data_IF_478906907716
#
_entry.id   IF_478906907716
#
_cell.length_a   1.000
_cell.length_b   1.000
_cell.length_c   1.000
_cell.angle_alpha   90.00
_cell.angle_beta   90.00
_cell.angle_gamma   90.00
#
_symmetry.space_group_name_H-M   'P 1'
#
loop_
_entity.id
_entity.type
_entity.pdbx_description
1 polymer ?
#
# COMPACT_ATOMS: atom_id res chain seq x y z
N UNK A 1 0.10 -26.74 -13.96
CA UNK A 1 -0.38 -25.16 -14.50
C UNK A 1 0.53 -25.00 -12.71
N UNK A 2 1.64 -24.79 -12.69
CA UNK A 2 2.08 -24.52 -11.12
C UNK A 2 1.35 -23.84 -10.50
N UNK A 3 0.69 -23.68 -9.12
CA UNK A 3 0.33 -22.96 -8.32
C UNK A 3 1.37 -22.46 -7.92
N UNK A 4 1.11 -21.02 -8.51
CA UNK A 4 2.34 -19.32 -7.51
C UNK A 4 1.63 -19.84 -6.55
N UNK A 5 2.18 -19.88 -5.50
CA UNK A 5 1.75 -19.74 -4.17
C UNK A 5 2.11 -18.52 -3.96
N UNK A 6 1.71 -17.67 -3.32
CA UNK A 6 1.65 -16.35 -3.19
C UNK A 6 2.99 -15.98 -1.74
N UNK A 7 3.30 -15.02 -1.71
CA UNK A 7 4.37 -14.73 -0.20
C UNK A 7 3.31 -14.61 1.04
N UNK A 8 2.98 -14.76 1.97
CA UNK A 8 2.10 -14.10 3.21
C UNK A 8 2.54 -12.84 3.39
N UNK A 9 1.95 -11.85 2.87
CA UNK A 9 2.31 -10.41 3.54
C UNK A 9 1.55 -10.20 4.59
N UNK A 10 0.31 -10.55 5.13
CA UNK A 10 0.01 -9.84 6.35
C UNK A 10 -0.88 -11.09 7.34
N UNK A 11 -1.83 -10.82 8.02
CA UNK A 11 -2.71 -12.00 8.57
C UNK A 11 -3.49 -11.02 9.56
N UNK A 12 -4.75 -11.51 9.76
CA UNK A 12 -6.02 -11.35 10.55
C UNK A 12 -7.19 -12.62 10.98
N UNK A 13 -7.48 -12.79 12.00
CA UNK A 13 -8.71 -13.46 12.57
C UNK A 13 -7.99 -15.29 11.95
N UNK A 14 -6.69 -15.40 11.99
CA UNK A 14 -6.94 -16.91 11.26
C UNK A 14 -6.67 -16.65 9.60
N UNK A 15 -6.67 -15.54 8.84
CA UNK A 15 -6.52 -15.75 7.64
C UNK A 15 -5.49 -14.49 6.87
N UNK A 16 -4.52 -15.80 6.18
CA UNK A 16 -3.33 -15.40 5.42
C UNK A 16 -3.62 -14.25 4.31
N UNK A 17 -2.98 -13.30 4.16
CA UNK A 17 -3.00 -12.27 2.63
C UNK A 17 -2.46 -12.80 2.29
N UNK A 18 -1.78 -12.98 0.62
CA UNK A 18 -0.84 -13.27 -0.17
C UNK A 18 -0.70 -11.79 -1.00
N UNK A 19 0.54 -11.61 -1.53
CA UNK A 19 0.53 -10.93 -2.63
C UNK A 19 1.53 -12.23 -3.68
N UNK A 20 1.22 -12.10 -5.03
CA UNK A 20 1.87 -13.28 -5.80
C UNK A 20 3.61 -12.06 -6.00
N UNK A 21 4.55 -13.18 -6.27
CA UNK A 21 5.70 -12.81 -6.77
C UNK A 21 5.47 -11.94 -7.56
N UNK A 22 6.51 -10.76 -7.25
CA UNK A 22 6.56 -9.84 -8.08
C UNK A 22 5.07 -8.46 -8.10
N UNK A 23 4.58 -8.64 -6.91
CA UNK A 23 3.42 -7.96 -6.50
C UNK A 23 3.72 -7.29 -5.35
N UNK A 24 4.02 -5.88 -5.73
CA UNK A 24 4.15 -4.53 -4.65
C UNK A 24 2.39 -5.06 -3.40
N UNK A 25 2.95 -4.18 -2.64
CA UNK A 25 1.75 -3.89 -1.56
C UNK A 25 2.05 -2.80 -0.16
N UNK A 26 1.55 -1.83 0.25
CA UNK A 26 1.49 -1.39 1.33
C UNK A 26 0.18 -1.11 2.33
N UNK A 27 0.70 -0.85 3.79
CA UNK A 27 -0.40 -1.04 4.69
C UNK A 27 -0.41 0.87 5.05
N UNK A 28 0.30 2.06 4.27
CA UNK A 28 -0.18 3.25 4.32
C UNK A 28 0.20 3.96 3.10
N UNK A 29 0.01 3.63 1.75
CA UNK A 29 0.33 4.52 1.20
C UNK A 29 -1.32 4.98 0.28
N UNK A 30 -2.24 4.83 1.16
CA UNK A 30 -3.55 5.60 1.28
C UNK A 30 -3.97 6.68 2.14
N UNK A 31 -4.65 7.49 2.34
CA UNK A 31 -5.61 8.59 3.54
C UNK A 31 -6.36 7.70 4.05
N UNK A 32 -6.55 6.75 3.83
CA UNK A 32 -7.97 6.32 4.24
C UNK A 32 -8.14 5.80 5.30
N UNK A 33 -9.47 5.40 6.42
CA UNK A 33 -9.07 5.42 7.22
C UNK A 33 -8.92 4.24 7.95
N UNK A 34 -9.54 3.12 6.94
CA UNK A 34 -8.85 1.89 6.86
C UNK A 34 -7.05 1.52 7.57
N UNK A 35 -6.26 2.03 6.38
CA UNK A 35 -4.91 2.16 6.86
C UNK A 35 -4.77 2.86 7.63
N UNK A 36 -5.14 4.03 8.56
CA UNK A 36 -5.02 4.41 9.89
C UNK A 36 -5.15 3.82 11.03
N UNK A 37 -6.37 2.74 10.39
CA UNK A 37 -6.49 1.99 11.60
C UNK A 37 -6.05 0.51 11.50
N UNK A 38 -4.73 0.32 11.19
CA UNK A 38 -3.78 -0.71 10.37
C UNK A 38 -4.62 -1.40 9.92
N UNK A 39 -5.73 -1.35 9.72
CA UNK A 39 -6.72 -2.56 9.06
C UNK A 39 -7.00 -3.05 8.13
N UNK A 40 -6.13 -2.29 7.19
CA UNK A 40 -6.13 -2.31 5.33
C UNK A 40 -4.60 -2.80 5.05
N UNK A 41 -4.71 -3.30 3.68
CA UNK A 41 -3.34 -3.63 2.85
C UNK A 41 -3.95 -3.43 1.53
N UNK A 42 -3.50 -2.29 0.77
CA UNK A 42 -3.29 -2.06 -0.71
C UNK A 42 -2.12 -3.26 -1.47
N UNK A 43 -2.43 -4.06 -2.62
CA UNK A 43 -1.83 -4.63 -3.00
C UNK A 43 -2.07 -4.31 -4.46
N UNK A 44 -0.60 -4.42 -4.90
CA UNK A 44 -0.50 -3.61 -6.71
C UNK A 44 -0.34 -4.76 -7.59
N UNK A 45 -1.36 -5.23 -8.08
CA UNK A 45 -1.58 -6.32 -8.70
C UNK A 45 -1.21 -6.35 -10.42
N UNK A 46 -1.01 -5.18 -11.12
CA UNK A 46 -1.21 -4.83 -12.80
C UNK A 46 -0.51 -3.78 -13.10
N UNK A 47 -0.40 -3.60 -13.66
CA UNK A 47 0.50 -2.34 -14.74
C UNK A 47 -0.71 -1.68 -15.21
N UNK A 48 -1.56 -1.59 -15.57
CA UNK A 48 -2.61 -1.07 -16.45
C UNK A 48 -3.93 -0.98 -15.49
N UNK A 49 -5.24 -0.16 -15.56
CA UNK A 49 -6.08 -0.19 -15.33
C UNK A 49 -6.95 -1.28 -16.38
N UNK A 50 -7.92 -2.54 -15.82
CA UNK A 50 -8.07 -3.47 -16.70
C UNK A 50 -7.78 -4.48 -16.79
N UNK A 51 -6.48 -4.79 -15.97
CA UNK A 51 -5.56 -6.09 -15.79
C UNK A 51 -6.45 -6.79 -14.88
N UNK A 52 -5.95 -7.91 -14.64
CA UNK A 52 -7.28 -9.10 -14.00
C UNK A 52 -6.54 -8.48 -12.50
N UNK A 53 -7.47 -8.95 -11.86
CA UNK A 53 -7.59 -8.98 -10.21
C UNK A 53 -7.68 -10.29 -9.75
N UNK A 54 -6.28 -10.70 -9.08
CA UNK A 54 -6.31 -12.11 -8.53
C UNK A 54 -6.90 -12.11 -7.06
N UNK A 55 -7.26 -12.99 -6.34
CA UNK A 55 -7.84 -13.04 -5.35
C UNK A 55 -6.58 -13.08 -4.38
N UNK A 56 -6.08 -12.54 -3.31
CA UNK A 56 -5.33 -12.41 -2.28
C UNK A 56 -5.43 -13.43 -1.27
N UNK A 57 -6.33 -14.19 -1.09
CA UNK A 57 -6.97 -15.09 -0.07
C UNK A 57 -8.08 -16.05 -0.48
N UNK A 58 -7.50 -17.11 0.08
CA UNK A 58 -9.26 -17.90 0.08
C UNK A 58 -10.69 -17.63 0.70
N UNK A 59 -11.89 -18.27 0.30
CA UNK A 59 -13.32 -17.92 1.04
C UNK A 59 -14.25 -18.66 -0.45
N UNK A 60 -15.16 -17.68 0.25
CA UNK A 60 -16.28 -17.97 -0.64
C UNK A 60 -17.02 -16.88 -0.89
N UNK A 61 -17.64 -16.37 -1.84
CA UNK A 61 -18.07 -15.15 -2.26
C UNK A 61 -19.03 -14.63 -1.72
N UNK A 62 -19.51 -14.11 -0.64
CA UNK A 62 -20.61 -13.52 -0.21
C UNK A 62 -21.98 -12.74 -0.24
N UNK A 63 -20.77 -11.41 -1.00
CA UNK A 63 -21.97 -10.46 -1.68
C UNK A 63 -21.01 -9.71 -2.61
N UNK A 64 -21.29 -9.66 -3.25
CA UNK A 64 -20.77 -8.12 -4.16
C UNK A 64 -21.59 -6.96 -4.42
N UNK A 65 -21.72 -6.07 -3.92
CA UNK A 65 -22.16 -4.12 -3.54
C UNK A 65 -21.02 -3.51 -4.67
N UNK A 66 -22.31 -2.84 -5.89
CA UNK A 66 -21.68 -1.75 -6.52
C UNK A 66 -22.10 -0.50 -6.14
N UNK A 67 -21.66 0.26 -5.94
CA UNK A 67 -21.89 2.04 -5.66
C UNK A 67 -20.67 2.78 -6.75
N UNK A 68 -21.30 4.09 -6.21
CA UNK A 68 -20.64 5.18 -6.77
C UNK A 68 -19.60 6.00 -6.08
N UNK A 69 -18.47 5.69 -6.45
CA UNK A 69 -16.98 6.40 -5.77
C UNK A 69 -17.32 7.87 -5.82
N UNK A 70 -16.29 8.66 -4.79
CA UNK A 70 -16.20 10.17 -4.83
C UNK A 70 -16.03 10.60 -5.78
N UNK A 71 -16.11 11.40 -6.66
CA UNK A 71 -15.21 12.23 -7.67
C UNK A 71 -15.32 13.62 -6.95
N UNK A 72 -13.98 14.44 -7.82
CA UNK A 72 -14.42 16.18 -7.83
C UNK A 72 -14.91 16.33 -8.99
N UNK A 73 -14.97 15.79 -9.85
CA UNK A 73 -16.39 16.14 -11.09
C UNK A 73 -17.80 14.88 -11.01
N UNK A 74 -18.68 15.91 -11.50
CA UNK A 74 -20.07 15.13 -11.64
C UNK A 74 -20.42 13.75 -12.22
N UNK A 75 -19.46 13.34 -12.95
CA UNK A 75 -19.66 12.00 -13.73
C UNK A 75 -18.94 11.00 -12.85
N UNK A 76 -20.19 10.30 -12.02
CA UNK A 76 -20.31 9.01 -10.76
C UNK A 76 -19.01 7.82 -11.78
N UNK A 77 -18.43 7.79 -11.35
CA UNK A 77 -17.62 6.52 -11.94
C UNK A 77 -17.55 5.50 -10.70
N UNK A 78 -18.00 4.05 -11.33
CA UNK A 78 -18.25 2.79 -10.88
C UNK A 78 -17.18 2.50 -9.36
N UNK A 79 -16.98 1.85 -8.53
CA UNK A 79 -16.91 0.94 -7.02
C UNK A 79 -17.34 0.09 -6.90
N UNK A 80 -17.05 -1.39 -6.87
CA UNK A 80 -17.37 -2.97 -6.26
C UNK A 80 -16.94 -2.88 -4.97
N UNK A 81 -17.49 -3.00 -4.08
CA UNK A 81 -17.19 -4.37 -3.18
C UNK A 81 -17.48 -5.56 -3.11
N UNK A 82 -16.21 -6.32 -3.07
CA UNK A 82 -16.63 -7.84 -3.15
C UNK A 82 -16.48 -8.17 -1.78
N UNK A 83 -17.34 -9.16 -1.18
CA UNK A 83 -17.14 -9.41 0.54
C UNK A 83 -16.84 -11.26 -0.08
N UNK A 84 -15.31 -11.74 0.94
CA UNK A 84 -15.98 -13.34 0.68
C UNK A 84 -15.81 -13.57 2.33
N UNK A 85 -16.20 -14.54 3.02
CA UNK A 85 -16.20 -15.34 3.84
C UNK A 85 -15.11 -15.92 4.20
N UNK A 86 -14.27 -16.20 5.44
CA UNK A 86 -13.32 -16.99 5.30
C UNK A 86 -13.44 -17.06 6.60
N UNK A 87 -14.36 -18.62 7.08
CA UNK A 87 -14.41 -18.77 8.66
C UNK A 87 -15.33 -17.75 9.32
N UNK A 88 -15.32 -17.20 10.20
CA UNK A 88 -16.02 -16.30 11.11
C UNK A 88 -15.55 -14.94 10.60
N UNK A 89 -15.17 -14.52 9.68
CA UNK A 89 -14.57 -13.55 9.58
C UNK A 89 -15.15 -12.96 7.53
N UNK A 90 -15.37 -11.85 7.34
CA UNK A 90 -15.73 -11.18 6.00
C UNK A 90 -14.35 -10.49 5.64
N UNK A 91 -14.07 -11.09 4.16
CA UNK A 91 -12.74 -10.26 3.60
C UNK A 91 -13.39 -8.88 2.57
N UNK A 92 -13.15 -8.03 2.74
CA UNK A 92 -13.18 -6.83 2.01
C UNK A 92 -12.71 -6.70 1.10
N UNK A 93 -12.77 -6.67 0.09
CA UNK A 93 -11.91 -6.43 -1.32
C UNK A 93 -12.48 -4.99 -1.98
N UNK A 94 -11.75 -4.36 -3.05
CA UNK A 94 -12.55 -3.13 -3.37
C UNK A 94 -11.05 -3.10 -4.66
N UNK A 95 -11.71 -1.95 -5.49
CA UNK A 95 -10.91 -1.47 -6.64
C UNK A 95 -11.10 -2.29 -7.65
N UNK A 96 -11.85 -3.43 -8.14
CA UNK A 96 -11.80 -4.37 -9.73
C UNK A 96 -13.66 -4.57 -9.58
N UNK A 97 -13.24 -4.67 -10.90
CA UNK A 97 -14.85 -5.01 -11.56
C UNK A 97 -15.26 -6.33 -11.16
N UNK A 98 -15.99 -6.90 -10.49
CA UNK A 98 -15.92 -8.82 -10.20
C UNK A 98 -16.53 -9.55 -11.61
N UNK A 99 -15.86 -10.70 -11.66
CA UNK A 99 -16.65 -11.71 -12.20
C UNK A 99 -16.51 -12.43 -12.04
N UNK A 100 -16.87 -12.75 -10.47
CA UNK A 100 -16.93 -14.04 -9.46
C UNK A 100 -18.62 -13.91 -8.86
N UNK A 101 -19.14 -14.68 -8.73
CA UNK A 101 -20.61 -14.67 -8.32
C UNK A 101 -21.20 -15.20 -6.69
N UNK A 102 -21.68 -14.57 -6.03
CA UNK A 102 -22.56 -15.25 -4.74
C UNK A 102 -22.50 -16.58 -4.84
N UNK A 103 -21.56 -17.05 -3.74
CA UNK A 103 -21.65 -18.21 -3.13
C UNK A 103 -20.86 -19.15 -4.01
N UNK A 104 -19.79 -18.66 -5.38
CA UNK A 104 -18.67 -18.95 -5.51
C UNK A 104 -17.20 -19.29 -4.89
N UNK A 105 -16.35 -20.73 -4.95
CA UNK A 105 -15.20 -20.25 -3.81
C UNK A 105 -14.54 -19.77 -4.81
N UNK A 106 -13.22 -19.11 -4.00
CA UNK A 106 -12.34 -18.56 -4.26
C UNK A 106 -10.98 -18.66 -4.00
N UNK A 107 -10.03 -19.01 -4.63
CA UNK A 107 -8.64 -19.57 -3.85
C UNK A 107 -7.46 -18.24 -3.93
N UNK A 108 -6.14 -18.70 -3.51
CA UNK A 108 -5.33 -17.31 -4.12
C UNK A 108 -4.99 -17.72 -5.02
N UNK A 109 -4.58 -16.68 -5.81
CA UNK A 109 -4.57 -16.63 -7.25
C UNK A 109 -5.71 -16.54 -8.30
N UNK A 110 -6.87 -17.09 -7.87
CA UNK A 110 -7.90 -17.04 -8.76
C UNK A 110 -7.95 -15.79 -9.22
N UNK A 111 -8.51 -15.85 -10.70
CA UNK A 111 -8.84 -14.14 -11.15
C UNK A 111 -10.36 -13.95 -10.48
N UNK A 112 -10.66 -13.07 -10.21
CA UNK A 112 -12.19 -12.67 -9.71
C UNK A 112 -12.46 -11.25 -10.04
N UNK A 113 -11.52 -10.65 -11.03
CA UNK A 113 -12.17 -9.07 -11.90
C UNK A 113 -11.42 -8.86 -12.11
N UNK A 114 -11.95 -7.45 -12.94
CA UNK A 114 -10.66 -6.49 -13.81
C UNK A 114 -10.21 -5.37 -12.75
N UNK A 115 -8.89 -4.95 -12.33
CA UNK A 115 -8.87 -3.90 -11.79
C UNK A 115 -9.14 -2.75 -12.59
N UNK A 116 -9.77 -1.35 -11.63
CA UNK A 116 -10.75 -0.47 -11.95
C UNK A 116 -9.99 0.88 -11.97
N UNK A 117 -10.05 2.00 -12.51
CA UNK A 117 -10.08 3.58 -12.06
C UNK A 117 -10.61 4.29 -11.57
N UNK A 118 -11.38 4.79 -10.48
CA UNK A 118 -12.23 5.49 -10.04
C UNK A 118 -11.77 6.68 -9.20
N UNK A 119 -12.73 7.42 -8.03
CA UNK A 119 -12.41 8.21 -7.22
C UNK A 119 -11.96 8.22 -6.47
N UNK A 120 -11.34 6.94 -5.90
CA UNK A 120 -10.48 7.15 -4.88
C UNK A 120 -8.99 7.11 -5.39
N UNK A 121 -8.79 7.14 -6.22
CA UNK A 121 -7.17 6.87 -6.61
C UNK A 121 -6.72 8.58 -7.82
N UNK A 122 -5.59 8.86 -6.96
CA UNK A 122 -4.97 9.97 -7.35
C UNK A 122 -3.98 9.07 -8.37
N UNK A 123 -3.45 10.62 -9.60
CA UNK A 123 -3.01 10.09 -10.90
C UNK A 123 -1.52 8.58 -10.44
N UNK A 124 -1.04 9.09 -9.59
CA UNK A 124 0.36 8.50 -9.37
C UNK A 124 -0.44 6.62 -8.73
N UNK A 125 -1.61 6.14 -8.30
CA UNK A 125 -1.80 5.08 -7.43
C UNK A 125 -1.77 4.25 -8.76
N UNK A 126 -1.04 2.80 -8.18
CA UNK A 126 -0.98 2.08 -9.78
C UNK A 126 -2.26 0.88 -9.47
N UNK A 127 -2.81 0.40 -10.35
CA UNK A 127 -3.71 -0.63 -10.30
C UNK A 127 -3.63 -1.68 -8.97
N UNK A 128 -4.48 -2.03 -8.35
CA UNK A 128 -4.43 -3.13 -7.11
C UNK A 128 -5.85 -3.30 -6.51
N UNK A 129 -6.16 -4.35 -5.18
CA UNK A 129 -6.84 -4.20 -4.45
C UNK A 129 -6.50 -3.86 -2.93
N UNK A 130 -7.52 -3.31 -2.75
CA UNK A 130 -7.81 -2.72 -1.11
C UNK A 130 -8.00 -3.95 -0.72
N UNK A 131 -7.68 -4.46 0.42
CA UNK A 131 -8.26 -5.30 1.20
C UNK A 131 -8.51 -5.23 2.66
N UNK A 132 -9.57 -5.60 3.39
CA UNK A 132 -9.56 -5.20 4.92
C UNK A 132 -10.39 -6.73 5.51
N UNK A 133 -9.75 -7.01 6.57
CA UNK A 133 -10.71 -8.35 7.30
C UNK A 133 -11.15 -7.63 8.23
N UNK A 134 -13.05 -8.18 8.44
CA UNK A 134 -13.82 -7.84 9.19
C UNK A 134 -14.83 -8.61 10.11
N UNK A 135 -15.18 -8.45 10.84
CA UNK A 135 -16.18 -8.89 11.62
C UNK A 135 -17.65 -8.76 10.99
N UNK A 136 -18.48 -9.80 10.86
CA UNK A 136 -19.95 -9.25 9.73
C UNK A 136 -20.83 -8.80 9.97
N UNK A 137 -20.60 -8.06 11.18
CA UNK A 137 -21.65 -6.82 11.77
C UNK A 137 -20.81 -5.69 11.25
N UNK A 138 -19.72 -5.65 10.86
CA UNK A 138 -18.88 -4.16 9.91
C UNK A 138 -18.53 -4.25 8.94
N UNK A 139 -18.89 -5.20 8.71
CA UNK A 139 -18.59 -5.85 6.92
C UNK A 139 -18.55 -4.36 6.01
N UNK A 140 -19.97 -3.87 5.93
CA UNK A 140 -20.23 -3.01 5.07
C UNK A 140 -19.70 -1.19 5.59
N UNK A 141 -19.39 -0.66 7.13
CA UNK A 141 -19.12 0.20 7.51
C UNK A 141 -17.68 0.88 7.25
N UNK A 142 -17.16 2.18 7.27
CA UNK A 142 -16.49 2.49 7.02
C UNK A 142 -15.27 2.38 7.89
N UNK A 143 -15.36 2.24 9.50
CA UNK A 143 -14.77 2.11 10.49
C UNK A 143 -15.06 0.05 10.57
N UNK A 144 -14.22 0.05 11.71
CA UNK A 144 -14.18 -1.87 12.19
C UNK A 144 -13.22 -2.82 11.60
N UNK A 145 -12.62 -2.77 10.49
CA UNK A 145 -11.49 -3.66 10.36
C UNK A 145 -10.34 -3.93 11.45
N UNK A 146 -10.34 -5.21 11.33
CA UNK A 146 -9.57 -6.00 12.33
C UNK A 146 -8.03 -5.52 12.18
N UNK A 147 -7.46 -5.05 13.11
CA UNK A 147 -5.88 -4.90 12.81
C UNK A 147 -5.30 -5.92 11.88
N UNK A 148 -4.35 -5.54 10.78
CA UNK A 148 -3.13 -6.69 9.98
C UNK A 148 -1.87 -6.95 11.26
N UNK A 149 -1.58 -8.48 11.09
CA UNK A 149 -0.28 -8.72 11.52
C UNK A 149 0.33 -8.52 10.41
N UNK A 150 1.58 -7.79 9.83
CA UNK A 150 2.44 -7.94 8.89
C UNK A 150 3.44 -9.09 9.23
N UNK A 151 3.18 -10.16 8.13
CA UNK A 151 3.91 -11.19 7.99
C UNK A 151 5.76 -11.16 8.22
N UNK A 152 6.22 -10.04 7.88
CA UNK A 152 7.59 -9.88 7.96
C UNK A 152 7.76 -8.55 8.64
N UNK A 153 7.00 -8.29 9.51
CA UNK A 153 7.99 -7.04 10.43
C UNK A 153 9.44 -6.58 9.85
N UNK A 154 9.99 -5.95 9.54
CA UNK A 154 11.36 -5.54 9.38
C UNK A 154 11.89 -4.91 10.48
N UNK A 155 12.88 -6.36 11.44
CA UNK A 155 13.98 -6.22 11.96
C UNK A 155 14.55 -5.27 11.60
N UNK A 156 15.33 -3.78 12.03
CA UNK A 156 16.56 -2.99 12.40
C UNK A 156 17.36 -3.11 10.94
N UNK A 157 16.45 -2.48 9.95
CA UNK A 157 17.50 -2.12 8.88
C UNK A 157 18.50 -1.07 9.62
N UNK A 158 19.56 -0.87 9.47
CA UNK A 158 20.46 0.23 10.05
C UNK A 158 20.38 1.76 8.99
N UNK A 159 20.44 2.72 9.87
CA UNK A 159 19.99 3.94 8.75
C UNK A 159 21.06 3.91 7.90
N UNK A 160 20.23 4.40 6.69
CA UNK A 160 21.02 4.51 5.79
C UNK A 160 21.44 5.77 5.63
N UNK A 161 23.15 5.85 5.43
CA UNK A 161 23.54 7.50 5.20
C UNK A 161 23.06 8.18 3.80
N UNK A 162 22.76 7.01 2.43
CA UNK A 162 22.36 7.70 1.39
C UNK A 162 21.09 6.57 0.93
N UNK A 163 19.94 7.03 0.33
CA UNK A 163 19.48 6.25 -0.61
C UNK A 163 19.26 5.83 -1.71
N UNK A 164 19.88 4.73 -2.00
CA UNK A 164 20.39 4.43 -3.29
C UNK A 164 19.09 3.61 -3.73
N UNK A 165 19.05 3.52 -5.37
CA UNK A 165 18.54 2.38 -6.34
C UNK A 165 18.46 2.51 -7.28
N UNK A 166 17.85 1.81 -7.74
CA UNK A 166 18.38 1.11 -9.15
C UNK A 166 16.17 0.84 -9.96
N UNK A 167 16.21 2.00 -11.15
CA UNK A 167 14.74 2.27 -11.76
C UNK A 167 14.39 0.68 -12.12
N UNK A 168 13.48 0.04 -12.05
CA UNK A 168 12.64 -1.40 -12.38
C UNK A 168 11.38 -0.84 -13.13
N UNK A 169 10.63 0.32 -12.72
CA UNK A 169 9.95 0.37 -13.79
C UNK A 169 9.69 2.00 -13.48
N UNK A 170 8.96 2.64 -15.24
CA UNK A 170 8.47 3.71 -15.29
C UNK A 170 7.61 4.15 -16.30
N UNK A 171 6.68 4.57 -15.84
CA UNK A 171 5.39 4.93 -16.61
C UNK A 171 5.11 6.83 -16.22
N UNK A 172 3.80 7.33 -17.07
CA UNK A 172 3.32 7.57 -16.67
C UNK A 172 2.78 8.72 -15.50
N UNK A 173 2.46 7.34 -14.02
CA UNK A 173 1.79 7.68 -13.18
C UNK A 173 3.13 7.90 -11.74
N UNK A 174 4.43 6.87 -12.18
CA UNK A 174 5.72 7.22 -11.07
C UNK A 174 6.26 6.45 -11.82
N UNK A 175 7.57 6.21 -11.21
CA UNK A 175 8.91 5.47 -11.54
C UNK A 175 9.25 4.96 -10.00
N UNK A 176 9.31 3.50 -10.28
CA UNK A 176 9.61 2.40 -9.59
C UNK A 176 11.17 2.31 -8.87
N UNK A 177 11.50 2.31 -7.75
CA UNK A 177 12.85 2.37 -7.65
C UNK A 177 13.03 0.78 -6.92
N UNK A 178 14.05 0.05 -7.05
CA UNK A 178 14.72 -1.29 -6.18
C UNK A 178 15.38 -0.52 -5.39
N UNK A 179 15.40 -0.58 -4.38
CA UNK A 179 16.15 0.27 -3.20
C UNK A 179 17.33 -0.62 -2.95
N UNK A 180 18.55 -0.42 -2.89
CA UNK A 180 19.76 -1.78 -2.34
C UNK A 180 19.99 -2.04 -0.93
N UNK A 181 19.28 -1.29 -0.25
CA UNK A 181 18.88 -1.20 1.06
C UNK A 181 17.64 -1.19 1.31
N UNK A 182 16.61 -1.60 2.32
CA UNK A 182 15.19 -1.01 2.61
C UNK A 182 15.38 0.15 3.34
N UNK A 183 14.64 1.20 2.63
CA UNK A 183 14.28 2.13 3.47
C UNK A 183 13.31 2.15 4.97
N UNK A 184 14.19 2.32 5.89
CA UNK A 184 14.04 2.50 7.36
C UNK A 184 13.94 4.26 8.01
N UNK A 185 13.22 3.97 8.97
CA UNK A 185 13.55 5.41 9.85
C UNK A 185 13.34 5.26 11.22
N UNK A 186 14.78 6.18 12.13
CA UNK A 186 14.62 5.88 13.57
C UNK A 186 13.79 6.52 14.12
N UNK A 187 13.03 6.00 14.90
CA UNK A 187 12.27 6.21 16.04
C UNK A 187 12.88 5.82 17.53
N UNK A 188 13.24 6.89 18.21
CA UNK A 188 14.09 6.72 19.45
C UNK A 188 15.38 6.29 19.04
N UNK A 189 15.59 4.70 19.59
CA UNK A 189 16.91 4.35 19.21
C UNK A 189 16.88 2.75 18.66
N UNK A 190 15.11 2.91 18.43
CA UNK A 190 15.13 1.81 16.93
C UNK A 190 15.02 2.00 15.75
N UNK A 191 15.24 1.26 14.60
CA UNK A 191 14.67 1.44 13.14
C UNK A 191 13.76 0.85 12.71
N UNK A 192 12.95 1.42 11.92
CA UNK A 192 12.11 0.74 11.22
C UNK A 192 11.35 0.86 10.21
N UNK A 193 11.22 -0.68 9.05
CA UNK A 193 10.77 -0.15 7.84
C UNK A 193 10.05 1.37 7.52
N UNK A 194 10.19 1.86 6.45
CA UNK A 194 9.11 2.96 5.87
C UNK A 194 7.98 2.18 5.42
N UNK A 195 6.77 2.95 5.12
CA UNK A 195 5.97 2.50 4.77
C UNK A 195 4.80 3.65 4.37
N UNK A 196 4.34 3.65 2.75
CA UNK A 196 3.42 4.92 2.39
C UNK A 196 4.18 6.45 2.52
N UNK A 197 3.07 7.50 1.82
CA UNK A 197 3.97 8.67 0.67
C UNK A 197 4.13 9.36 2.07
N UNK A 198 5.80 9.95 1.86
CA UNK A 198 5.74 11.17 2.29
C UNK A 198 5.66 12.21 1.95
N UNK A 199 5.93 13.47 2.78
CA UNK A 199 5.06 15.12 1.79
C UNK A 199 3.50 14.68 2.17
N UNK A 200 2.81 13.29 2.61
CA UNK A 200 1.18 13.54 2.11
C UNK A 200 0.71 13.22 2.76
N UNK A 201 1.26 13.36 4.08
CA UNK A 201 0.64 13.23 5.65
C UNK A 201 -0.55 11.62 5.84
N UNK A 202 0.07 10.88 5.03
CA UNK A 202 0.19 9.54 5.25
C UNK A 202 1.33 8.21 4.88
N UNK A 203 2.12 8.22 6.06
CA UNK A 203 2.87 7.47 6.43
C UNK A 203 3.16 6.62 7.60
N UNK A 204 3.54 5.64 7.54
CA UNK A 204 4.18 4.53 8.79
C UNK A 204 5.15 4.21 8.64
N UNK A 205 5.37 2.94 9.50
CA UNK A 205 6.76 2.44 10.22
C UNK A 205 6.18 1.06 10.57
N UNK A 206 6.82 -0.37 10.39
CA UNK A 206 6.87 -1.45 10.81
C UNK A 206 6.95 -1.15 12.47
N UNK A 207 6.70 -1.30 13.56
CA UNK A 207 6.67 -1.53 14.72
C UNK A 207 5.60 -0.60 15.59
N UNK A 208 5.80 -1.17 16.85
CA UNK A 208 4.51 0.05 17.68
C UNK A 208 5.45 1.14 18.55
N UNK A 209 5.59 2.08 18.06
CA UNK A 209 5.92 2.97 18.80
C UNK A 209 5.14 4.46 19.28
N UNK A 210 5.34 4.60 20.28
CA UNK A 210 4.54 5.52 21.18
C UNK A 210 3.88 7.14 20.64
N UNK A 211 3.06 7.55 20.67
CA UNK A 211 2.50 8.89 19.93
C UNK A 211 3.26 10.05 20.76
N UNK A 212 4.20 10.52 19.61
CA UNK A 212 4.50 11.73 20.19
C UNK A 212 6.49 11.94 19.67
N UNK A 213 6.49 10.60 19.63
CA UNK A 213 8.03 10.78 19.36
C UNK A 213 8.59 10.79 17.92
N UNK A 214 9.40 11.34 17.71
CA UNK A 214 9.90 12.06 16.44
C UNK A 214 10.82 10.68 15.34
N UNK A 215 10.42 11.10 14.40
CA UNK A 215 10.86 9.97 13.16
C UNK A 215 11.69 10.78 12.38
N UNK A 216 13.01 10.19 12.06
CA UNK A 216 14.15 10.74 11.37
C UNK A 216 14.41 9.70 10.78
N UNK A 217 14.75 10.37 9.03
CA UNK A 217 14.98 9.25 7.95
C UNK A 217 16.44 9.65 7.56
N UNK A 218 17.26 9.39 7.51
CA UNK A 218 19.06 9.93 6.56
C UNK A 218 19.35 11.39 7.25
N UNK A 219 19.15 10.85 8.89
CA UNK A 219 19.40 12.20 10.01
C UNK A 219 18.24 13.54 9.75
N UNK A 220 17.08 13.46 9.02
CA UNK A 220 16.54 14.52 8.86
C UNK A 220 14.99 14.11 9.72
N UNK A 221 14.81 15.19 10.20
CA UNK A 221 13.32 14.46 10.67
C UNK A 221 12.29 14.71 9.99
N UNK A 222 11.27 13.53 9.47
CA UNK A 222 10.69 13.77 8.83
C UNK A 222 8.72 13.16 9.18
N UNK A 223 8.96 13.11 10.68
CA UNK A 223 7.55 13.40 10.41
C UNK A 223 7.45 13.09 12.90
N UNK A 224 6.53 12.90 12.65
CA UNK A 224 6.25 12.89 14.73
C UNK A 224 5.27 11.73 14.63
N UNK A 225 4.95 10.63 15.42
CA UNK A 225 4.63 9.65 15.99
C UNK A 225 2.78 9.78 16.05
N UNK A 226 1.80 9.94 15.77
CA UNK A 226 0.77 10.00 15.63
C UNK A 226 -0.47 9.06 16.20
N UNK A 227 0.20 7.53 16.45
CA UNK A 227 -0.90 6.41 16.38
C UNK A 227 -0.27 5.27 16.28
N UNK A 228 -0.41 4.34 17.32
CA UNK A 228 0.32 3.32 17.41
C UNK A 228 -0.75 2.12 17.29
N UNK A 229 -0.24 0.96 16.23
CA UNK A 229 -1.16 -0.06 16.69
C UNK A 229 -0.19 -1.53 17.35
N UNK A 230 -0.32 -2.78 17.47
CA UNK A 230 0.23 -3.68 17.96
C UNK A 230 1.65 -3.81 17.11
N UNK A 231 1.55 -3.83 15.76
CA UNK A 231 3.01 -4.49 14.68
C UNK A 231 2.96 -2.91 13.83
N UNK A 232 2.56 -1.90 13.28
CA UNK A 232 3.00 -0.95 13.40
C UNK A 232 2.10 0.37 13.50
N UNK A 233 3.12 1.60 12.93
CA UNK A 233 2.60 2.98 13.76
C UNK A 233 2.86 3.95 12.14
N UNK A 234 1.59 4.94 12.30
CA UNK A 234 1.17 5.79 11.94
C UNK A 234 1.78 7.08 12.27
N UNK A 235 2.95 8.24 11.55
CA UNK A 235 2.76 9.40 11.68
C UNK A 235 2.88 10.91 11.02
N UNK A 236 2.97 11.73 11.34
CA UNK A 236 2.53 12.91 11.15
C UNK A 236 3.79 13.50 9.98
N UNK A 237 3.73 13.58 8.55
CA UNK A 237 4.67 14.01 8.05
C UNK A 237 5.04 15.40 8.05
N UNK A 238 6.31 16.15 7.98
CA UNK A 238 6.74 16.92 8.30
C UNK A 238 6.98 17.39 6.91
N UNK A 239 6.93 19.39 6.24
CA UNK A 239 6.39 19.21 4.76
C UNK A 239 8.43 19.21 4.54
N UNK A 240 8.38 18.22 3.53
CA UNK A 240 9.66 18.36 2.87
C UNK A 240 9.70 18.60 1.67
N UNK A 241 10.76 18.63 1.29
CA UNK A 241 11.55 18.73 -0.23
C UNK A 241 12.28 18.07 -0.77
N UNK A 242 11.42 17.01 -1.81
CA UNK A 242 11.66 15.55 -1.85
C UNK A 242 12.20 15.93 -3.27
N UNK A 243 13.71 15.54 -3.85
CA UNK A 243 14.63 15.20 -4.86
C UNK A 243 15.37 13.62 -5.66
N UNK A 244 15.17 13.24 -6.58
CA UNK A 244 15.76 12.65 -7.12
C UNK A 244 16.87 12.58 -8.08
N UNK A 245 18.15 12.44 -7.76
CA UNK A 245 18.76 12.92 -9.08
C UNK A 245 18.80 14.25 -9.10
N UNK A 246 18.70 15.09 -8.24
CA UNK A 246 18.22 16.73 -8.59
C UNK A 246 17.15 17.28 -8.73
N UNK A 247 16.38 16.32 -9.63
CA UNK A 247 14.50 16.04 -9.64
C UNK A 247 13.83 16.46 -9.13
N UNK A 248 13.42 17.58 -9.01
CA UNK A 248 12.19 18.01 -7.77
C UNK A 248 11.01 16.93 -7.83
N UNK A 249 10.58 15.81 -6.93
CA UNK A 249 9.15 15.06 -6.84
C UNK A 249 8.25 16.07 -6.04
N UNK A 250 6.81 15.44 -6.82
CA UNK A 250 5.54 16.06 -5.49
C UNK A 250 5.64 14.93 -4.48
N UNK A 251 6.62 14.01 -4.42
CA UNK A 251 6.72 13.41 -3.08
C UNK A 251 7.09 11.95 -3.48
N UNK A 252 7.43 10.83 -2.15
CA UNK A 252 8.07 9.63 -2.25
C UNK A 252 7.29 9.07 -1.73
N UNK A 253 6.96 7.74 -1.81
CA UNK A 253 6.01 6.73 -1.49
C UNK A 253 6.86 5.03 -1.36
N UNK A 254 7.28 5.08 -0.07
CA UNK A 254 8.00 3.18 -0.03
C UNK A 254 6.80 2.56 0.45
N UNK A 255 6.96 1.43 0.01
CA UNK A 255 6.28 0.28 -0.34
C UNK A 255 6.74 -1.40 -0.07
N UNK A 256 6.60 -2.15 -0.14
CA UNK A 256 6.53 -3.81 -0.12
C UNK A 256 8.13 -3.45 1.14
N UNK A 257 7.71 -3.34 2.20
CA UNK A 257 8.67 -3.15 3.60
C UNK A 257 9.82 -2.35 3.29
N UNK A 258 9.72 -1.61 2.56
CA UNK A 258 10.40 -0.19 2.51
C UNK A 258 11.19 -0.40 1.35
N UNK A 259 11.16 -1.69 0.73
CA UNK A 259 12.33 -2.27 -0.99
C UNK A 259 12.04 -1.18 -1.92
N UNK A 260 10.83 -1.23 -2.06
CA UNK A 260 10.41 -0.43 -3.48
C UNK A 260 10.04 1.11 -2.79
N UNK A 261 10.74 2.00 -3.55
CA UNK A 261 10.50 3.40 -3.72
C UNK A 261 9.94 3.83 -4.69
N UNK A 262 8.79 4.69 -4.41
CA UNK A 262 8.05 5.15 -5.58
C UNK A 262 8.42 6.43 -6.13
N UNK A 263 8.99 7.32 -7.17
CA UNK A 263 9.06 8.30 -7.16
C UNK A 263 7.69 9.21 -7.60
N UNK A 264 7.16 10.24 -7.43
CA UNK A 264 5.86 10.66 -7.84
C UNK A 264 6.45 12.48 -8.21
N UNK A 265 5.79 12.44 -9.57
CA UNK A 265 6.08 13.11 -10.88
C UNK A 265 5.05 14.05 -10.05
N UNK A 266 5.77 15.40 -10.22
CA UNK A 266 4.20 16.73 -10.17
C UNK A 266 3.45 16.87 -10.94
N UNK A 267 3.17 16.10 -12.55
CA UNK A 267 2.25 15.79 -13.43
C UNK A 267 1.98 14.53 -13.57
N UNK A 268 1.07 14.07 -14.08
CA UNK A 268 0.74 12.82 -14.54
C UNK A 268 1.33 12.97 -16.27
N UNK A 269 2.18 12.02 -16.58
CA UNK A 269 2.57 11.67 -17.73
C UNK A 269 4.22 12.53 -17.98
N UNK A 270 4.74 12.66 -16.75
CA UNK A 270 6.21 12.86 -16.78
C UNK A 270 7.01 11.44 -16.43
N UNK A 271 7.12 11.30 -17.41
CA UNK A 271 8.27 10.38 -17.35
C UNK A 271 10.11 10.73 -17.02
N UNK A 272 9.71 10.47 -15.33
CA UNK A 272 11.24 11.01 -15.38
C UNK A 272 12.64 10.31 -15.29
N UNK A 273 12.33 9.06 -15.29
CA UNK A 273 13.81 8.26 -15.43
C UNK A 273 13.82 7.05 -16.39
N UNK A 274 14.91 6.56 -16.39
CA UNK A 274 14.85 5.28 -17.83
C UNK A 274 14.71 4.01 -16.80
N UNK A 275 14.14 3.04 -17.19
CA UNK A 275 15.00 1.75 -16.26
C UNK A 275 16.21 1.53 -16.56
N UNK A 276 17.03 0.59 -15.59
CA UNK A 276 18.30 0.87 -15.38
C UNK A 276 19.31 1.76 -14.70
N UNK A 277 18.68 2.89 -14.54
CA UNK A 277 19.44 4.17 -14.43
C UNK A 277 19.11 3.99 -12.39
N UNK A 278 20.68 4.84 -12.25
CA UNK A 278 20.57 4.81 -10.67
C UNK A 278 20.12 5.62 -10.21
N UNK A 279 19.50 6.00 -9.02
CA UNK A 279 18.97 6.74 -8.24
C UNK A 279 19.31 7.00 -7.20
N UNK A 280 19.51 8.30 -6.33
CA UNK A 280 20.07 8.82 -5.55
C UNK A 280 18.74 9.73 -5.02
N UNK A 281 18.17 9.67 -3.60
CA UNK A 281 17.26 10.26 -3.12
C UNK A 281 17.72 11.16 -2.40
N UNK A 282 16.83 12.60 -2.46
CA UNK A 282 17.59 13.64 -1.81
C UNK A 282 16.48 13.98 -0.85
N UNK A 283 16.08 14.20 0.38
CA UNK A 283 15.33 14.95 1.30
C UNK A 283 15.55 16.57 1.92
N UNK A 284 15.10 17.46 1.92
CA UNK A 284 15.46 18.47 2.17
C UNK A 284 14.37 19.41 3.23
N UNK A 285 14.24 19.94 4.27
CA UNK A 285 13.22 20.18 5.04
C UNK A 285 13.42 22.12 4.34
#
# INVERSE_FOLDING_TARGET
MLLVVGKVIASACGIDIHAKPGCDYSFFASPYQAHRDFAAVDIYQGINFGDLALSPVDGVVYKTVKFDSPTPTKRSLPEYLTLARNGECIVRMMHFKPSVKEGEEISVGDVIGTSIKNGFFTYWVDPGIHLEIRREKDMLRAKGGLELSPAHPCQSAEPSSSILGTVIDSCARNTKVELSEPAAAQVGSECAALDGTLSLDYAGVYGSFAPGERVFFNGIQIGKMRSAGKHMSTFATEKLAVYANDVPLAGVSFISEGRIMKLLPKKYGSTLFEIGEDIQLTIKR
#
